data_IF_580797869669
#
_entry.id   IF_580797869669
#
_cell.length_a   1.000
_cell.length_b   1.000
_cell.length_c   1.000
_cell.angle_alpha   90.00
_cell.angle_beta   90.00
_cell.angle_gamma   90.00
#
_symmetry.space_group_name_H-M   'P 1'
#
loop_
_entity.id
_entity.type
_entity.pdbx_description
1 polymer ?
#
# COMPACT_ATOMS: atom_id res chain seq x y z
N UNK A 1 13.47 -6.60 25.85
CA UNK A 1 12.63 -6.32 24.23
C UNK A 1 11.91 -7.53 24.37
N UNK A 2 10.66 -7.49 24.52
CA UNK A 2 10.11 -8.69 23.64
C UNK A 2 10.14 -8.96 22.22
N UNK A 3 10.21 -10.41 21.84
CA UNK A 3 10.68 -10.83 21.09
C UNK A 3 9.46 -10.19 19.63
N UNK A 4 8.62 -9.63 19.86
CA UNK A 4 7.64 -8.72 19.51
C UNK A 4 7.27 -7.60 18.89
N UNK A 5 8.66 -6.82 19.73
CA UNK A 5 7.82 -5.55 19.87
C UNK A 5 9.85 -5.07 19.12
N UNK A 6 9.25 -4.70 17.81
CA UNK A 6 9.98 -3.84 16.89
C UNK A 6 11.92 -3.92 17.21
N UNK A 7 12.21 -5.05 16.90
CA UNK A 7 13.39 -4.82 16.97
C UNK A 7 14.01 -5.18 15.60
N UNK A 8 13.21 -4.46 14.17
CA UNK A 8 13.67 -4.49 13.04
C UNK A 8 14.08 -3.39 12.45
N UNK A 9 15.48 -3.68 12.24
CA UNK A 9 16.11 -2.47 11.56
C UNK A 9 15.04 -2.03 10.60
N UNK A 10 14.91 -0.21 10.70
CA UNK A 10 14.07 0.23 9.83
C UNK A 10 14.42 0.29 8.06
N UNK A 11 15.60 0.01 7.78
CA UNK A 11 16.01 -0.17 6.63
C UNK A 11 15.84 -2.03 6.34
N UNK A 12 15.72 -2.54 7.12
CA UNK A 12 15.19 -4.39 7.01
C UNK A 12 13.52 -4.16 6.45
N UNK A 13 12.91 -3.70 7.49
CA UNK A 13 11.64 -2.93 7.45
C UNK A 13 11.14 -2.47 6.05
N UNK A 14 11.81 -1.39 5.41
CA UNK A 14 11.60 -1.06 4.60
C UNK A 14 11.75 -2.17 3.02
N UNK A 15 13.12 -3.19 3.14
CA UNK A 15 13.45 -4.33 2.46
C UNK A 15 12.73 -5.07 2.62
N UNK A 16 12.35 -5.65 3.87
CA UNK A 16 11.19 -6.91 3.99
C UNK A 16 10.26 -7.50 4.23
N UNK A 17 9.35 -5.64 4.11
CA UNK A 17 7.69 -5.75 4.00
C UNK A 17 7.45 -5.01 2.30
N UNK A 18 8.36 -5.12 1.57
CA UNK A 18 7.99 -5.69 0.05
C UNK A 18 7.21 -6.64 -0.41
N UNK A 19 5.74 -6.73 -0.65
CA UNK A 19 5.38 -7.96 -1.00
C UNK A 19 6.34 -9.07 -2.09
N UNK A 20 7.48 -8.33 -2.46
CA UNK A 20 8.46 -9.22 -3.48
C UNK A 20 9.17 -10.23 -2.56
N UNK A 21 9.33 -9.72 -1.26
CA UNK A 21 10.60 -10.57 -0.36
C UNK A 21 9.75 -11.06 0.56
N UNK A 22 8.23 -11.67 0.71
CA UNK A 22 7.07 -12.46 1.20
C UNK A 22 8.13 -13.85 0.29
N UNK A 23 7.64 -14.90 1.07
CA UNK A 23 7.23 -16.43 0.94
C UNK A 23 6.41 -16.17 -0.12
N UNK A 24 6.79 -16.93 -1.37
CA UNK A 24 5.99 -17.36 -2.24
C UNK A 24 4.49 -17.83 -2.15
N UNK A 25 4.61 -18.21 -1.49
CA UNK A 25 3.14 -19.07 -1.15
C UNK A 25 2.27 -17.65 -0.49
N UNK A 26 2.70 -16.88 0.29
CA UNK A 26 2.25 -16.04 1.03
C UNK A 26 1.80 -14.54 0.68
N UNK A 27 3.07 -14.52 -0.92
CA UNK A 27 2.93 -13.29 -1.90
C UNK A 27 1.83 -13.56 -3.07
N UNK A 28 1.77 -14.84 -3.31
CA UNK A 28 0.26 -15.02 -4.04
C UNK A 28 -0.52 -14.67 -4.10
N UNK A 29 -1.16 -14.41 -2.35
CA UNK A 29 -2.04 -14.08 -1.57
C UNK A 29 -2.21 -12.73 -2.03
N UNK A 30 -1.65 -12.12 -2.01
CA UNK A 30 -1.68 -10.11 -2.38
C UNK A 30 -0.89 -9.64 -3.63
N UNK A 31 -0.22 -10.24 -4.10
CA UNK A 31 0.88 -9.46 -5.21
C UNK A 31 0.67 -11.40 -6.63
N UNK A 32 0.85 -10.47 -7.46
CA UNK A 32 0.82 -10.98 -8.45
C UNK A 32 1.34 -10.44 -9.75
N UNK A 33 2.36 -10.96 -10.87
CA UNK A 33 3.04 -9.89 -12.02
C UNK A 33 2.71 -10.91 -13.35
N UNK A 34 2.59 -9.82 -14.19
CA UNK A 34 2.64 -10.24 -15.61
C UNK A 34 3.03 -9.61 -16.44
N UNK A 35 4.08 -10.12 -17.58
CA UNK A 35 4.98 -9.52 -18.46
C UNK A 35 3.85 -9.05 -19.59
N UNK A 36 3.89 -7.55 -19.99
CA UNK A 36 2.64 -7.48 -21.22
C UNK A 36 3.72 -7.17 -22.28
N UNK A 37 2.90 -6.51 -23.36
CA UNK A 37 3.35 -6.79 -25.00
C UNK A 37 4.47 -5.97 -24.97
N UNK A 38 4.32 -4.87 -24.56
CA UNK A 38 5.50 -3.24 -24.34
C UNK A 38 6.66 -3.86 -23.41
N UNK A 39 6.83 -5.37 -22.96
CA UNK A 39 7.64 -5.40 -22.13
C UNK A 39 7.60 -5.06 -20.67
N UNK A 40 6.76 -3.90 -20.23
CA UNK A 40 6.85 -3.45 -19.32
C UNK A 40 5.90 -4.75 -17.95
N UNK A 41 5.87 -4.67 -16.76
CA UNK A 41 5.03 -5.06 -15.81
C UNK A 41 3.53 -5.31 -15.65
N UNK A 42 2.23 -5.78 -15.82
CA UNK A 42 1.32 -5.45 -15.08
C UNK A 42 1.52 -6.08 -13.26
N UNK A 43 1.45 -5.39 -12.68
CA UNK A 43 1.33 -5.66 -11.11
C UNK A 43 0.35 -5.45 -10.16
N UNK A 44 -0.53 -6.31 -10.14
CA UNK A 44 -1.70 -6.73 -9.34
C UNK A 44 -1.39 -7.00 -7.66
N UNK A 45 -1.94 -6.17 -6.96
CA UNK A 45 -2.06 -6.02 -5.60
C UNK A 45 -3.57 -5.88 -5.20
N UNK A 46 -3.48 -6.80 -4.12
CA UNK A 46 -4.98 -7.19 -2.89
C UNK A 46 -4.57 -6.44 -1.90
N UNK A 47 -5.41 -5.30 -1.85
CA UNK A 47 -5.61 -5.05 -0.45
C UNK A 47 -6.68 -4.57 0.10
N UNK A 48 -6.53 -4.52 1.64
CA UNK A 48 -7.82 -4.37 2.23
C UNK A 48 -7.54 -3.58 3.46
N UNK A 49 -8.22 -2.58 3.86
CA UNK A 49 -8.45 -2.09 5.02
C UNK A 49 -8.99 -2.82 6.29
N UNK A 50 -8.99 -2.91 7.33
CA UNK A 50 -9.42 -3.35 8.56
C UNK A 50 -8.73 -2.66 9.95
N UNK A 51 -9.83 -2.77 10.62
CA UNK A 51 -9.39 -2.32 12.14
C UNK A 51 -8.68 -2.79 12.94
N UNK A 52 -7.54 -3.06 13.70
CA UNK A 52 -6.83 -4.36 14.49
C UNK A 52 -6.43 -3.41 15.33
N UNK A 53 -6.08 -4.13 16.27
CA UNK A 53 -5.27 -4.39 17.83
C UNK A 53 -3.87 -4.32 17.54
N UNK A 54 -2.77 -3.46 17.53
CA UNK A 54 -1.55 -3.86 16.89
C UNK A 54 -0.63 -3.78 18.16
N UNK A 55 0.29 -4.54 18.64
CA UNK A 55 1.05 -4.63 19.53
C UNK A 55 2.32 -3.08 19.10
N UNK A 56 2.61 -2.39 19.65
CA UNK A 56 3.28 -0.90 19.82
C UNK A 56 4.45 -1.30 20.40
N UNK A 57 4.10 -1.75 21.70
CA UNK A 57 5.30 -2.29 22.77
C UNK A 57 5.05 -3.81 23.68
N UNK A 58 5.69 -4.41 24.00
CA UNK A 58 5.08 -5.25 25.13
C UNK A 58 3.98 -4.88 25.74
N UNK A 59 3.02 -5.63 25.91
CA UNK A 59 1.60 -5.68 26.68
C UNK A 59 1.18 -4.33 26.46
N UNK A 60 1.38 -3.02 25.32
CA UNK A 60 0.74 -2.02 24.96
C UNK A 60 -0.07 -2.17 23.63
N UNK A 61 -1.09 -2.44 23.37
CA UNK A 61 -1.56 -2.17 21.91
C UNK A 61 -2.77 -0.66 21.63
N UNK A 62 -2.33 -0.62 20.35
CA UNK A 62 -2.72 0.09 19.73
C UNK A 62 -3.84 0.57 18.96
N UNK A 63 -5.06 0.80 18.98
CA UNK A 63 -6.30 0.56 18.04
C UNK A 63 -6.36 0.98 16.73
N UNK A 64 -5.63 0.47 15.80
CA UNK A 64 -4.90 0.78 14.14
C UNK A 64 -6.07 0.43 13.32
N UNK A 65 -6.25 1.81 12.32
CA UNK A 65 -6.91 1.47 10.86
C UNK A 65 -5.29 0.90 10.10
N UNK A 66 -5.55 -0.59 9.52
CA UNK A 66 -4.34 -1.05 8.66
C UNK A 66 -4.81 -1.50 7.36
N UNK A 67 -3.99 -1.08 6.36
CA UNK A 67 -3.98 -2.06 5.00
C UNK A 67 -3.20 -3.42 5.34
N UNK A 68 -4.03 -4.41 5.02
CA UNK A 68 -3.61 -5.80 5.48
C UNK A 68 -2.81 -5.88 6.65
N UNK A 69 -2.94 -5.57 7.52
CA UNK A 69 -3.39 -6.69 9.18
C UNK A 69 -2.29 -5.21 9.60
N UNK A 70 -1.29 -4.40 9.23
CA UNK A 70 -0.13 -3.75 9.23
C UNK A 70 0.26 -2.39 9.56
N UNK A 71 0.97 -1.89 10.14
CA UNK A 71 1.05 -0.65 10.18
C UNK A 71 2.85 -0.54 10.15
N UNK A 72 3.79 0.77 9.23
CA UNK A 72 2.67 0.73 7.82
C UNK A 72 2.06 -0.21 7.02
N UNK A 73 1.19 0.44 5.96
CA UNK A 73 0.89 -1.28 5.04
C UNK A 73 1.98 -1.37 4.40
N UNK A 74 1.63 -2.41 3.19
CA UNK A 74 2.93 -3.16 2.59
C UNK A 74 3.80 -2.50 1.56
N UNK A 75 4.81 -2.22 1.63
CA UNK A 75 5.68 -1.60 0.40
C UNK A 75 4.82 -1.29 -1.08
N UNK A 76 4.18 -0.62 -1.95
CA UNK A 76 4.09 -1.27 -3.27
C UNK A 76 5.61 -0.63 -4.04
N UNK A 77 6.12 -1.47 -4.72
CA UNK A 77 6.79 -1.47 -5.30
C UNK A 77 7.11 -1.65 -7.20
N UNK A 78 7.22 -0.65 -8.14
CA UNK A 78 7.37 -1.26 -9.36
C UNK A 78 8.62 -0.41 -10.12
N UNK A 79 8.60 -0.40 -11.55
CA UNK A 79 9.69 0.29 -12.43
C UNK A 79 8.48 1.13 -13.22
N UNK A 80 9.47 2.02 -13.71
CA UNK A 80 8.78 3.20 -14.20
C UNK A 80 8.34 2.64 -15.10
N UNK A 81 6.50 3.21 -15.51
CA UNK A 81 6.55 2.51 -16.79
C UNK A 81 5.44 1.35 -17.01
N UNK A 82 5.54 0.21 -15.59
CA UNK A 82 4.99 -0.72 -15.17
C UNK A 82 3.36 -0.45 -15.05
N UNK A 83 2.55 -1.22 -15.35
CA UNK A 83 0.86 -1.13 -14.94
C UNK A 83 0.88 -1.60 -13.24
N UNK A 84 0.52 -0.46 -12.72
CA UNK A 84 -0.15 -0.91 -11.50
C UNK A 84 -1.54 -1.46 -11.32
N UNK A 85 -2.24 -2.01 -11.06
CA UNK A 85 -3.66 -2.52 -10.56
C UNK A 85 -3.67 -3.04 -9.13
N UNK A 86 -4.12 -2.26 -7.79
CA UNK A 86 -4.97 -2.52 -6.93
C UNK A 86 -6.49 -2.94 -6.70
N UNK A 87 -6.37 -3.90 -6.40
CA UNK A 87 -7.94 -4.17 -5.84
C UNK A 87 -8.01 -3.98 -4.37
N UNK A 88 -8.58 -3.12 -4.12
CA UNK A 88 -9.10 -3.06 -2.95
C UNK A 88 -10.52 -3.18 -2.14
N UNK A 89 -10.50 -3.54 -1.03
CA UNK A 89 -12.00 -3.56 -0.34
C UNK A 89 -12.14 -2.82 0.89
N UNK A 90 -12.70 -2.53 1.22
CA UNK A 90 -12.64 -2.05 2.99
C UNK A 90 -13.81 -2.86 3.82
N UNK A 91 -12.56 -3.85 4.50
CA UNK A 91 -13.08 -4.66 6.04
C UNK A 91 -13.39 -3.86 7.19
N UNK A 92 -12.73 -2.58 7.13
CA UNK A 92 -13.20 -1.81 8.40
C UNK A 92 -14.32 -1.17 9.04
N UNK A 93 -14.48 -0.46 9.70
CA UNK A 93 -15.88 0.31 10.58
C UNK A 93 -16.06 1.79 9.82
N UNK A 94 -15.03 1.90 9.22
CA UNK A 94 -15.47 3.78 8.43
C UNK A 94 -15.15 3.93 7.57
N UNK A 95 -15.08 4.66 6.55
CA UNK A 95 -14.98 4.70 5.01
C UNK A 95 -13.47 4.85 4.57
N UNK A 96 -13.04 4.40 3.82
CA UNK A 96 -11.45 4.40 3.38
C UNK A 96 -11.48 4.52 1.92
N UNK A 97 -10.04 4.69 1.27
CA UNK A 97 -9.66 5.36 0.25
C UNK A 97 -8.04 4.92 0.17
N UNK A 98 -7.68 4.41 -1.30
CA UNK A 98 -6.24 4.50 -0.99
C UNK A 98 -5.76 5.99 -2.35
N UNK A 99 -5.11 6.31 -1.57
CA UNK A 99 -4.42 7.61 -1.97
C UNK A 99 -3.16 7.48 -2.48
N UNK A 100 -2.78 7.18 -3.58
CA UNK A 100 -1.11 6.99 -4.21
C UNK A 100 -0.24 8.66 -4.56
N UNK A 101 0.51 9.21 -4.08
CA UNK A 101 0.95 10.15 -4.76
C UNK A 101 1.98 9.73 -6.17
N UNK A 102 1.39 10.57 -6.96
CA UNK A 102 2.24 10.06 -8.24
C UNK A 102 1.58 10.64 -9.30
N UNK A 103 1.85 10.68 -10.48
CA UNK A 103 0.62 10.83 -11.90
C UNK A 103 -0.05 9.56 -12.28
N UNK A 104 -1.48 10.43 -12.52
CA UNK A 104 -2.32 9.25 -12.72
C UNK A 104 -3.54 10.05 -12.78
N UNK A 105 -4.90 9.69 -13.14
CA UNK A 105 -5.96 9.97 -13.68
C UNK A 105 -6.59 10.12 -12.41
N UNK A 106 -7.38 11.36 -12.33
CA UNK A 106 -8.35 11.60 -11.06
C UNK A 106 -9.55 11.09 -10.46
N UNK A 107 -9.42 10.18 -12.00
CA UNK A 107 -10.49 8.93 -10.84
C UNK A 107 -10.24 7.65 -10.17
N UNK A 108 -8.81 7.69 -10.53
CA UNK A 108 -7.74 6.66 -9.64
C UNK A 108 -7.21 7.34 -8.30
N UNK A 109 -7.58 9.00 -8.38
CA UNK A 109 -7.05 9.69 -7.10
C UNK A 109 -7.40 8.90 -5.62
N UNK A 110 -8.03 8.45 -5.38
CA UNK A 110 -8.81 7.94 -4.16
C UNK A 110 -8.67 9.34 -2.95
N UNK A 111 -8.84 10.72 -3.66
CA UNK A 111 -9.29 11.58 -2.52
C UNK A 111 -10.37 12.67 -2.91
N UNK A 112 -10.88 12.33 -2.79
CA UNK A 112 -12.50 13.15 -2.69
C UNK A 112 -13.45 12.19 -2.32
N UNK A 113 -14.46 12.72 -1.28
CA UNK A 113 -15.82 11.95 -0.53
C UNK A 113 -15.89 11.11 -1.48
N UNK A 114 -16.18 11.06 -2.41
CA UNK A 114 -17.35 10.32 -3.55
C UNK A 114 -16.25 9.02 -3.80
N UNK A 115 -14.96 9.08 -3.55
CA UNK A 115 -13.64 7.76 -3.49
C UNK A 115 -13.59 6.97 -2.42
N UNK A 116 -14.58 7.40 -1.09
CA UNK A 116 -14.37 6.67 -0.09
C UNK A 116 -15.15 5.33 -0.46
N UNK A 117 -14.97 4.65 -0.05
CA UNK A 117 -15.30 3.51 0.21
C UNK A 117 -16.33 3.00 1.47
N UNK A 118 -17.29 2.65 1.79
CA UNK A 118 -17.94 2.26 3.13
C UNK A 118 -17.77 0.92 3.03
N UNK A 119 -17.93 0.79 4.12
CA UNK A 119 -17.36 -0.72 4.89
C UNK A 119 -18.19 -1.87 4.12
N UNK A 120 -17.52 -2.77 3.51
CA UNK A 120 -17.70 -3.64 2.56
C UNK A 120 -17.61 -3.46 1.29
N UNK A 121 -17.59 -2.37 1.05
CA UNK A 121 -17.18 -1.98 -0.68
C UNK A 121 -16.05 -2.18 -1.12
N UNK A 122 -15.80 -2.38 -2.46
CA UNK A 122 -14.63 -2.64 -3.12
C UNK A 122 -14.56 -1.48 -4.75
N UNK A 123 -13.44 -1.36 -4.94
CA UNK A 123 -12.63 -0.75 -5.71
C UNK A 123 -11.50 -1.24 -6.66
N UNK A 124 -10.74 -1.36 -7.83
CA UNK A 124 -9.47 -1.06 -9.06
C UNK A 124 -9.52 0.02 -9.04
N UNK A 125 -8.26 0.25 -8.51
CA UNK A 125 -7.09 1.26 -9.03
C UNK A 125 -6.06 0.59 -9.70
N UNK A 126 -6.19 2.06 -11.47
CA UNK A 126 -5.39 1.31 -12.03
C UNK A 126 -4.92 2.45 -12.91
N UNK A 127 -3.15 2.70 -12.65
CA UNK A 127 -2.65 3.42 -13.36
C UNK A 127 -1.35 3.10 -13.52
N UNK A 128 -0.25 3.97 -14.17
CA UNK A 128 1.09 3.46 -14.33
C UNK A 128 1.92 4.03 -14.09
N UNK A 129 2.91 3.45 -13.27
CA UNK A 129 4.14 3.67 -12.39
C UNK A 129 4.72 5.20 -13.13
N UNK A 130 4.58 5.91 -12.38
CA UNK A 130 5.29 7.57 -12.78
C UNK A 130 4.86 8.36 -11.92
N UNK A 131 6.11 9.34 -12.01
CA UNK A 131 7.42 9.68 -12.04
C UNK A 131 8.30 8.63 -11.04
N UNK A 132 9.50 8.02 -11.73
CA UNK A 132 10.51 7.21 -10.98
C UNK A 132 10.49 8.23 -9.65
N UNK A 133 10.63 7.00 -8.17
CA UNK A 133 11.10 8.17 -6.71
C UNK A 133 10.48 7.08 -5.28
N UNK A 134 10.64 7.83 -4.57
CA UNK A 134 10.05 7.41 -3.29
C UNK A 134 8.81 8.27 -3.51
N UNK A 135 7.65 7.25 -3.02
CA UNK A 135 6.12 8.03 -2.85
C UNK A 135 5.68 7.54 -1.59
N UNK A 136 4.57 8.20 -1.15
CA UNK A 136 3.50 7.46 -0.23
C UNK A 136 2.12 7.32 -1.13
N UNK A 137 1.67 6.55 -0.19
CA UNK A 137 0.15 6.36 -0.23
C UNK A 137 -0.32 6.21 0.62
N UNK A 138 -1.30 6.81 1.46
CA UNK A 138 -2.00 7.08 2.04
C UNK A 138 -4.22 6.60 2.19
N UNK A 139 -4.81 6.82 3.63
CA UNK A 139 -6.07 6.76 3.11
C UNK A 139 -6.36 8.78 2.97
N UNK A 140 -7.23 8.69 2.04
CA UNK A 140 -7.78 10.18 2.27
C UNK A 140 -9.37 10.57 2.72
N UNK A 141 -9.70 9.44 3.60
CA UNK A 141 -10.88 9.62 4.60
C UNK A 141 -10.73 11.17 5.64
N UNK A 142 -12.06 11.54 5.88
CA UNK A 142 -11.84 13.13 6.51
C UNK A 142 -12.66 12.51 8.04
N UNK A 143 -11.44 13.21 9.30
CA UNK A 143 -9.99 13.88 8.92
C UNK A 143 -9.09 13.25 8.36
N UNK A 144 -8.32 13.71 7.76
CA UNK A 144 -6.90 12.92 7.03
C UNK A 144 -5.95 12.52 8.06
N UNK A 145 -6.16 13.67 8.81
CA UNK A 145 -4.77 13.29 9.82
C UNK A 145 -5.09 12.11 10.92
N UNK A 146 -6.22 11.76 11.02
CA UNK A 146 -6.87 10.88 11.85
C UNK A 146 -7.12 9.64 11.14
N UNK A 147 -6.86 9.59 9.29
CA UNK A 147 -6.26 8.32 9.19
C UNK A 147 -5.25 7.61 8.89
N UNK A 148 -4.60 8.63 8.61
CA UNK A 148 -2.76 8.58 8.65
C UNK A 148 -2.62 8.09 10.14
N UNK A 149 -2.81 9.02 11.26
CA UNK A 149 -2.16 8.48 12.37
C UNK A 149 -2.98 7.49 12.93
N UNK A 150 -3.97 7.06 12.90
CA UNK A 150 -4.16 5.69 13.04
C UNK A 150 -3.94 4.73 12.01
N UNK A 151 -2.94 4.58 10.96
CA UNK A 151 -2.19 3.63 10.77
C UNK A 151 -2.16 3.50 9.27
N UNK A 152 -3.26 4.22 8.43
CA UNK A 152 -3.52 4.09 7.25
C UNK A 152 -2.57 4.73 5.99
N UNK A 153 -0.89 4.26 6.20
CA UNK A 153 -0.21 4.82 4.97
C UNK A 153 1.02 3.75 4.63
N UNK A 154 1.51 4.02 3.91
CA UNK A 154 3.11 2.92 3.16
C UNK A 154 3.97 4.16 1.98
N UNK A 155 4.51 2.97 2.09
CA UNK A 155 5.55 3.47 0.43
C UNK A 155 5.26 2.94 -0.70
N UNK A 156 4.93 3.75 -1.29
CA UNK A 156 4.92 3.40 -3.25
C UNK A 156 6.81 3.57 -3.54
N UNK A 157 7.25 2.73 -4.41
CA UNK A 157 8.27 2.98 -4.95
C UNK A 157 8.70 2.74 -6.36
N UNK A 158 8.60 3.73 -7.11
CA UNK A 158 9.22 4.06 -8.22
C UNK A 158 10.66 3.34 -8.92
N UNK A 159 11.26 2.15 -9.33
CA UNK A 159 12.56 2.24 -9.30
C UNK A 159 12.70 3.13 -11.16
N UNK A 160 13.46 3.59 -11.23
CA UNK A 160 13.51 4.19 -12.64
C UNK A 160 13.94 3.35 -13.29
N UNK A 161 14.16 2.92 -14.73
CA UNK A 161 14.11 2.41 -15.67
C UNK A 161 15.67 2.64 -15.98
N UNK A 162 16.01 1.36 -16.41
CA UNK A 162 17.93 1.09 -16.36
C UNK A 162 18.17 2.08 -17.39
N UNK A 163 17.95 2.44 -18.37
CA UNK A 163 18.33 3.88 -19.28
C UNK A 163 18.29 4.89 -18.99
N UNK A 164 17.49 5.39 -17.67
CA UNK A 164 17.32 6.56 -17.14
C UNK A 164 18.43 7.05 -16.35
N UNK A 165 19.31 5.81 -15.81
CA UNK A 165 19.96 6.59 -14.76
C UNK A 165 21.17 7.06 -15.65
N UNK A 166 21.94 8.47 -14.34
CA UNK A 166 22.08 9.43 -14.92
C UNK A 166 23.84 8.61 -14.92
#
# INVERSE_FOLDING_TARGET
VGENAIGIDPMEFLTTWNFNNLPEQERKKYYKESKREDGSLLREYWFYAEDKNIEVAPGIFFPAWTYNGQVPGPTIRAVEGDRIKIYFENRGTKPHSIHTHGFHNASMDGAMVEDLLLPGERFTYEFTADPFGTHLYHCHGLPISQHISKGLYGAYIVDPKMDTRP
#
